data_IF_653085828086
#
_entry.id   IF_653085828086
#
_cell.length_a   1.000
_cell.length_b   1.000
_cell.length_c   1.000
_cell.angle_alpha   90.00
_cell.angle_beta   90.00
_cell.angle_gamma   90.00
#
_symmetry.space_group_name_H-M   'P 1'
#
loop_
_entity.id
_entity.type
_entity.pdbx_description
1 polymer ?
#
# COMPACT_ATOMS: atom_id res chain seq x y z
N UNK A 1 -6.15 39.41 16.98
CA UNK A 1 -6.56 38.54 16.04
C UNK A 1 -5.81 37.70 16.21
N UNK A 2 -5.61 36.41 16.30
CA UNK A 2 -4.54 35.37 16.15
C UNK A 2 -5.08 34.51 14.57
N UNK A 3 -4.51 34.96 13.79
CA UNK A 3 -4.78 33.59 12.56
C UNK A 3 -4.31 32.64 12.78
N UNK A 4 -5.04 31.20 13.09
CA UNK A 4 -4.50 30.12 12.74
C UNK A 4 -4.31 29.95 11.13
N UNK A 5 -3.55 29.35 10.43
CA UNK A 5 -3.37 29.29 8.93
C UNK A 5 -3.65 27.30 9.58
N UNK A 6 -4.29 27.00 9.19
CA UNK A 6 -4.94 25.81 8.78
C UNK A 6 -4.41 24.85 7.81
N UNK A 7 -2.61 24.76 7.15
CA UNK A 7 -2.66 23.93 6.26
C UNK A 7 -3.04 22.60 6.51
N UNK A 8 -4.03 22.35 5.92
CA UNK A 8 -4.09 21.13 5.58
C UNK A 8 -3.36 20.42 4.67
N UNK A 9 -2.89 19.43 4.16
CA UNK A 9 -2.28 19.22 3.03
C UNK A 9 -2.62 17.96 2.86
N UNK A 10 -3.21 17.20 1.50
CA UNK A 10 -3.76 16.32 1.28
C UNK A 10 -2.91 15.56 0.55
N UNK A 11 -3.26 14.33 0.98
CA UNK A 11 -2.23 13.60 0.35
C UNK A 11 -1.93 13.31 -0.86
N UNK A 12 -1.06 13.00 -1.75
CA UNK A 12 -0.47 13.44 -2.65
C UNK A 12 -1.41 12.34 -3.78
N UNK A 13 -1.15 13.41 -5.37
CA UNK A 13 -1.93 12.83 -5.93
C UNK A 13 -1.11 11.79 -7.15
N UNK A 14 0.06 11.88 -7.42
CA UNK A 14 0.93 10.64 -7.93
C UNK A 14 2.17 10.69 -7.05
N UNK A 15 3.22 9.74 -7.59
CA UNK A 15 4.25 10.00 -7.54
C UNK A 15 5.08 9.45 -8.18
N UNK A 16 6.11 9.76 -9.22
CA UNK A 16 6.62 9.88 -10.12
C UNK A 16 5.21 9.51 -11.49
N UNK A 17 5.25 8.64 -11.81
CA UNK A 17 3.86 8.47 -13.02
C UNK A 17 3.08 7.64 -12.05
N UNK A 18 2.87 7.21 -10.50
CA UNK A 18 1.93 6.38 -10.30
C UNK A 18 1.23 7.20 -9.96
N UNK A 19 -0.65 6.89 -10.42
CA UNK A 19 -1.41 8.07 -10.22
C UNK A 19 -1.92 6.98 -8.60
N UNK A 20 -2.16 7.50 -7.59
CA UNK A 20 -1.95 7.33 -6.46
C UNK A 20 -3.77 7.70 -5.77
N UNK A 21 -4.56 8.63 -7.05
CA UNK A 21 -6.08 8.53 -6.35
C UNK A 21 -6.72 7.09 -7.50
N UNK A 22 -5.98 6.68 -7.97
CA UNK A 22 -6.42 5.28 -8.88
C UNK A 22 -5.96 4.65 -7.82
N UNK A 23 -4.66 4.17 -7.68
CA UNK A 23 -4.47 3.07 -6.54
C UNK A 23 -5.03 2.97 -5.30
N UNK A 24 -5.43 4.40 -4.68
CA UNK A 24 -6.22 4.60 -3.70
C UNK A 24 -7.87 4.08 -3.71
N UNK A 25 -8.25 4.26 -5.23
CA UNK A 25 -9.60 3.90 -5.48
C UNK A 25 -10.38 2.31 -5.29
N UNK A 26 -9.17 1.71 -5.87
CA UNK A 26 -9.38 0.02 -5.47
C UNK A 26 -8.74 -0.91 -4.90
N UNK A 27 -9.55 -0.18 -3.46
CA UNK A 27 -9.74 -1.36 -2.25
C UNK A 27 -9.66 -2.86 -2.72
N UNK A 28 -8.65 -3.36 -2.15
CA UNK A 28 -8.87 -4.81 -1.95
C UNK A 28 -8.39 -5.27 -3.51
N UNK A 29 -7.94 -4.40 -4.48
CA UNK A 29 -7.36 -4.80 -5.98
C UNK A 29 -8.77 -5.28 -6.57
N UNK A 30 -9.99 -5.36 -6.41
CA UNK A 30 -10.96 -5.86 -6.79
C UNK A 30 -11.84 -5.73 -8.19
N UNK A 31 -11.48 -3.88 -8.47
CA UNK A 31 -11.51 -3.46 -9.59
C UNK A 31 -10.13 -3.21 -10.64
N UNK A 32 -9.06 -4.57 -10.57
CA UNK A 32 -7.87 -4.69 -11.31
C UNK A 32 -7.24 -3.26 -11.67
N UNK A 33 -7.61 -2.02 -11.33
CA UNK A 33 -7.18 -1.04 -11.42
C UNK A 33 -5.71 -1.23 -11.16
N UNK A 34 -5.19 -1.57 -9.80
CA UNK A 34 -3.57 -1.91 -9.15
C UNK A 34 -3.10 -2.63 -9.82
N UNK A 35 -3.53 -3.77 -10.68
CA UNK A 35 -2.88 -4.29 -11.58
C UNK A 35 -2.01 -3.40 -13.06
N UNK A 36 -3.08 -2.51 -13.28
CA UNK A 36 -2.41 -1.63 -14.42
C UNK A 36 -1.39 -0.85 -14.21
N UNK A 37 -1.43 -0.51 -12.51
CA UNK A 37 -0.42 0.23 -12.05
C UNK A 37 0.84 -0.19 -11.66
N UNK A 38 0.66 -1.47 -11.70
CA UNK A 38 2.13 -2.25 -11.26
C UNK A 38 3.15 -2.10 -11.37
N UNK A 39 3.36 -1.31 -12.87
CA UNK A 39 4.66 -1.15 -13.94
C UNK A 39 4.94 0.18 -13.06
N UNK A 40 4.23 1.04 -12.76
CA UNK A 40 4.52 1.88 -12.31
C UNK A 40 4.93 2.28 -10.98
N UNK A 41 3.98 1.38 -10.08
CA UNK A 41 4.79 1.33 -8.43
C UNK A 41 5.80 0.54 -8.62
N UNK A 42 6.31 -0.19 -9.76
CA UNK A 42 7.79 -0.75 -9.74
C UNK A 42 8.71 0.46 -9.60
N UNK A 43 8.69 1.05 -10.72
CA UNK A 43 9.09 2.34 -10.68
C UNK A 43 9.93 3.19 -9.54
N UNK A 44 8.42 3.13 -8.20
CA UNK A 44 8.67 3.84 -7.57
C UNK A 44 9.42 3.60 -6.22
N UNK A 45 9.58 2.31 -5.98
CA UNK A 45 10.07 1.00 -5.12
C UNK A 45 11.34 1.59 -4.09
N UNK A 46 11.99 2.45 -5.12
CA UNK A 46 13.85 2.91 -4.31
C UNK A 46 13.04 4.19 -3.68
N UNK A 47 11.76 5.40 -4.34
CA UNK A 47 11.63 6.29 -3.63
C UNK A 47 10.43 6.13 -2.63
N UNK A 48 10.50 4.68 -2.24
CA UNK A 48 9.04 4.00 -1.31
C UNK A 48 10.20 3.49 -0.06
N UNK A 49 11.45 2.96 -0.14
CA UNK A 49 12.43 2.62 0.86
C UNK A 49 12.78 3.42 1.28
N UNK A 50 12.69 3.22 2.59
CA UNK A 50 13.45 4.55 3.88
C UNK A 50 12.42 5.40 4.19
N UNK A 51 11.44 5.14 3.99
CA UNK A 51 10.18 5.86 4.05
C UNK A 51 9.77 5.48 5.42
N UNK A 52 8.87 6.54 6.71
CA UNK A 52 8.11 6.28 7.48
C UNK A 52 6.96 5.38 7.39
N UNK A 53 6.42 4.43 7.89
CA UNK A 53 5.04 3.77 7.25
C UNK A 53 3.82 4.89 7.37
N UNK A 54 3.56 6.11 8.46
CA UNK A 54 2.69 7.02 8.43
C UNK A 54 3.00 7.72 6.76
N UNK A 55 3.95 8.15 6.47
CA UNK A 55 4.15 8.38 5.00
C UNK A 55 3.75 7.61 3.77
N UNK A 56 4.28 6.11 3.91
CA UNK A 56 3.97 5.20 3.08
C UNK A 56 1.94 5.07 3.11
N UNK A 57 1.45 5.01 4.30
CA UNK A 57 0.10 4.95 4.68
C UNK A 57 -0.63 6.04 3.89
N UNK A 58 0.10 7.68 3.91
CA UNK A 58 -0.60 8.92 3.42
C UNK A 58 -0.57 8.99 1.90
N UNK A 59 0.47 8.17 1.33
CA UNK A 59 0.52 8.26 -0.04
C UNK A 59 -0.47 6.69 -0.81
N UNK A 60 -0.21 6.10 -0.31
CA UNK A 60 -1.25 4.53 -0.65
C UNK A 60 -2.27 4.41 -0.12
N UNK A 61 -2.47 5.34 0.82
CA UNK A 61 -3.80 4.67 1.57
C UNK A 61 -3.89 4.01 2.71
N UNK A 62 -4.47 3.19 2.95
CA UNK A 62 -4.83 2.20 4.11
C UNK A 62 -4.79 1.04 3.21
N UNK A 63 -3.86 0.02 4.00
CA UNK A 63 -3.50 -1.33 3.66
C UNK A 63 -4.67 -1.96 3.30
N UNK A 64 -4.84 -3.14 2.37
CA UNK A 64 -5.92 -3.87 2.67
C UNK A 64 -5.63 -4.99 3.78
N UNK A 65 -4.68 -5.42 3.75
CA UNK A 65 -4.05 -6.19 5.13
C UNK A 65 -3.18 -5.69 5.75
N UNK A 66 -3.11 -5.43 7.18
CA UNK A 66 -2.15 -5.23 8.16
C UNK A 66 -2.10 -6.02 8.83
N UNK A 67 -0.58 -6.70 9.14
CA UNK A 67 -0.20 -7.84 9.93
C UNK A 67 1.18 -7.34 10.75
N UNK A 68 1.00 -7.65 12.18
CA UNK A 68 2.60 -7.74 12.70
C UNK A 68 2.84 -8.89 12.68
N UNK A 69 4.13 -8.77 12.33
CA UNK A 69 5.04 -10.23 12.25
C UNK A 69 5.82 -10.20 13.73
N UNK A 70 6.85 -10.87 13.38
CA UNK A 70 8.32 -10.96 14.19
C UNK A 70 8.91 -10.07 14.85
N UNK A 71 9.46 -9.33 16.24
CA UNK A 71 10.34 -8.34 16.24
C UNK A 71 9.80 -7.24 15.79
N UNK A 72 8.23 -6.76 16.31
CA UNK A 72 7.44 -5.54 16.12
C UNK A 72 7.73 -5.71 14.76
N UNK A 73 8.12 -6.50 13.64
CA UNK A 73 7.54 -6.13 12.00
C UNK A 73 6.24 -5.54 11.80
N UNK A 74 6.14 -4.80 11.01
CA UNK A 74 4.67 -4.36 10.27
C UNK A 74 4.89 -4.85 8.63
N UNK A 75 3.59 -5.33 8.14
CA UNK A 75 3.41 -5.77 7.05
C UNK A 75 2.08 -5.01 6.93
N UNK A 76 2.26 -4.33 5.19
CA UNK A 76 0.98 -4.21 4.65
C UNK A 76 0.53 -4.60 3.52
N UNK A 77 -0.33 -5.13 2.66
CA UNK A 77 -0.60 -5.72 1.89
C UNK A 77 -1.24 -4.93 0.91
N UNK A 78 -1.50 -4.89 -0.21
CA UNK A 78 -1.96 -4.50 -1.36
C UNK A 78 -2.51 -5.72 -2.27
N UNK A 79 -3.60 -5.79 -2.56
CA UNK A 79 -3.94 -6.49 -3.81
C UNK A 79 -3.78 -6.11 -4.78
N UNK A 80 -3.11 -6.52 -6.14
CA UNK A 80 -2.97 -5.92 -7.12
C UNK A 80 -3.93 -6.59 -8.18
N UNK A 81 -4.67 -7.44 -7.92
CA UNK A 81 -5.52 -7.98 -8.95
C UNK A 81 -7.04 -8.60 -8.02
N UNK A 82 -8.25 -9.06 -8.69
CA UNK A 82 -8.91 -9.83 -7.98
C UNK A 82 -8.95 -11.19 -7.46
N UNK A 83 -9.33 -11.38 -6.37
CA UNK A 83 -9.29 -12.71 -5.99
C UNK A 83 -10.63 -13.01 -5.33
N UNK A 84 -10.55 -14.41 -4.46
CA UNK A 84 -11.41 -14.86 -3.57
C UNK A 84 -11.93 -14.07 -2.59
N UNK A 85 -10.80 -13.14 -1.67
CA UNK A 85 -11.03 -12.18 -1.43
C UNK A 85 -11.72 -11.02 -1.05
N UNK A 86 -12.21 -10.96 -2.46
CA UNK A 86 -13.20 -10.03 -2.85
C UNK A 86 -14.84 -10.39 -2.59
N UNK A 87 -15.19 -11.82 -2.88
CA UNK A 87 -16.09 -12.26 -2.13
C UNK A 87 -16.29 -12.88 -0.65
N UNK A 88 -15.10 -13.00 -0.83
CA UNK A 88 -14.99 -14.12 0.61
C UNK A 88 -13.79 -13.63 2.03
N UNK A 89 -13.92 -12.69 1.86
CA UNK A 89 -12.81 -12.14 3.21
C UNK A 89 -12.52 -12.78 4.17
N UNK A 90 -12.93 -14.26 4.62
CA UNK A 90 -12.80 -15.20 5.47
C UNK A 90 -11.30 -16.21 4.67
N UNK A 91 -11.37 -16.51 3.05
CA UNK A 91 -10.79 -17.22 2.30
C UNK A 91 -9.16 -16.34 1.94
N UNK A 92 -8.57 -17.39 2.52
CA UNK A 92 -6.42 -16.75 2.06
C UNK A 92 -6.73 -16.92 0.40
N UNK A 93 -6.66 -15.53 -0.07
CA UNK A 93 -6.81 -15.61 -1.41
C UNK A 93 -5.05 -15.43 -2.14
N UNK A 94 -4.80 -16.23 -3.18
CA UNK A 94 -3.66 -16.28 -4.03
C UNK A 94 -3.71 -15.24 -5.12
N UNK A 95 -3.99 -14.23 -4.56
CA UNK A 95 -4.19 -13.11 -6.04
C UNK A 95 -3.01 -12.34 -5.82
N UNK A 96 -2.17 -12.22 -6.75
CA UNK A 96 -0.93 -11.19 -6.87
C UNK A 96 -1.27 -10.34 -5.96
N UNK A 97 -0.51 -9.94 -5.09
CA UNK A 97 -0.40 -9.09 -4.40
C UNK A 97 1.48 -7.83 -3.86
N UNK A 98 1.27 -6.78 -3.60
CA UNK A 98 2.28 -6.40 -2.90
C UNK A 98 2.01 -6.30 -1.47
N UNK A 99 3.52 -6.83 -0.97
CA UNK A 99 3.48 -6.84 0.65
C UNK A 99 4.95 -5.47 1.15
N UNK A 100 4.76 -4.59 2.26
CA UNK A 100 5.29 -3.96 2.38
C UNK A 100 5.94 -3.98 4.13
N UNK A 101 7.28 -4.78 4.01
CA UNK A 101 7.37 -4.99 5.59
C UNK A 101 8.80 -3.62 6.14
N UNK A 102 7.27 -3.38 6.90
CA UNK A 102 8.59 -2.35 7.98
C UNK A 102 8.75 -2.81 9.00
N UNK A 103 10.94 -2.10 9.48
CA UNK A 103 10.83 -2.60 10.26
C UNK A 103 10.52 -2.25 11.69
N UNK A 104 11.20 -2.65 13.09
CA UNK A 104 10.88 -2.03 13.88
C UNK A 104 10.56 -0.60 14.61
N UNK A 105 11.39 -0.12 13.63
CA UNK A 105 11.15 1.59 14.13
C UNK A 105 10.22 2.31 12.79
N UNK A 106 9.75 1.19 12.44
CA UNK A 106 8.33 1.97 11.02
C UNK A 106 9.25 2.12 9.83
N UNK A 107 10.55 2.02 9.58
CA UNK A 107 10.65 2.58 8.02
C UNK A 107 10.25 0.89 7.58
N UNK A 108 10.12 1.02 5.98
CA UNK A 108 9.81 0.18 4.61
C UNK A 108 11.41 -0.15 4.71
N UNK A 109 11.48 -1.71 4.86
CA UNK A 109 12.90 -2.21 4.76
C UNK A 109 12.51 -3.26 3.13
N UNK A 110 11.23 -3.86 2.74
CA UNK A 110 11.57 -4.64 1.72
C UNK A 110 10.08 -4.36 1.05
N UNK A 111 10.02 -4.31 -0.08
CA UNK A 111 8.78 -4.39 -0.93
C UNK A 111 9.05 -6.34 -1.75
N UNK A 112 7.97 -7.07 -1.18
CA UNK A 112 7.60 -8.57 -2.18
C UNK A 112 6.37 -8.20 -2.71
N UNK A 113 6.60 -8.79 -4.24
CA UNK A 113 5.12 -9.21 -4.71
C UNK A 113 5.23 -10.83 -4.80
N UNK A 114 4.05 -11.10 -4.50
CA UNK A 114 3.67 -12.85 -4.32
C UNK A 114 2.22 -12.94 -4.99
N UNK A 115 1.80 -14.47 -5.32
CA UNK A 115 0.45 -14.84 -6.06
C UNK A 115 0.71 -16.19 -4.65
N UNK A 116 0.96 -15.71 -3.04
CA UNK A 116 1.04 -16.97 -2.07
C UNK A 116 -0.22 -16.49 -1.13
N UNK A 117 -1.43 -17.63 -0.90
CA UNK A 117 -2.01 -17.24 0.68
C UNK A 117 -1.23 -16.87 1.70
N UNK A 118 -1.90 -15.82 2.88
CA UNK A 118 -1.25 -15.57 3.47
C UNK A 118 -1.76 -16.32 5.14
#
# INVERSE_FOLDING_TARGET
MLSFVFSCSSAPDKVGNLDLIKWRSDRGGCGDVRKGLEKEFVKIQSELLGKHIDDVGYMLGRPDIQQLGSRDQKFYVYFLEKGIHCTDITQKSAAQKVILRFNAVGLLSEITFQARPL
#
